data_IF_873168162036
#
_entry.id   IF_873168162036
#
_cell.length_a   1.000
_cell.length_b   1.000
_cell.length_c   1.000
_cell.angle_alpha   90.00
_cell.angle_beta   90.00
_cell.angle_gamma   90.00
#
_symmetry.space_group_name_H-M   'P 1'
#
loop_
_entity.id
_entity.type
_entity.pdbx_description
1 polymer ?
2 polymer ?
3 polymer ?
#
# COMPACT_ATOMS: atom_id res chain seq x y z
N UNK A 1 14.16 9.96 5.89
CA UNK A 1 14.22 8.69 6.61
C UNK A 1 13.96 7.52 5.67
N UNK A 2 14.23 6.31 6.16
CA UNK A 2 14.03 5.09 5.39
C UNK A 2 13.31 4.07 6.26
N UNK A 3 12.77 3.04 5.61
CA UNK A 3 11.95 2.08 6.34
C UNK A 3 11.89 0.77 5.58
N UNK A 4 11.91 -0.34 6.32
CA UNK A 4 11.60 -1.67 5.83
C UNK A 4 10.35 -2.15 6.54
N UNK A 5 9.43 -2.78 5.80
CA UNK A 5 8.19 -3.25 6.41
C UNK A 5 7.67 -4.45 5.65
N UNK A 6 7.18 -5.44 6.41
CA UNK A 6 6.58 -6.64 5.86
C UNK A 6 5.08 -6.61 6.11
N UNK A 7 4.32 -7.15 5.14
CA UNK A 7 2.86 -7.15 5.21
C UNK A 7 2.37 -8.56 4.90
N UNK A 8 1.94 -9.28 5.94
CA UNK A 8 1.42 -10.63 5.79
C UNK A 8 -0.10 -10.62 5.83
N UNK A 9 -0.72 -11.46 5.00
CA UNK A 9 -2.16 -11.65 5.00
C UNK A 9 -2.47 -13.14 5.00
N UNK A 10 -3.36 -13.56 5.89
CA UNK A 10 -3.81 -14.94 5.96
C UNK A 10 -5.32 -14.95 6.01
N UNK A 11 -5.95 -15.59 5.02
CA UNK A 11 -7.40 -15.68 4.94
C UNK A 11 -7.80 -17.14 5.13
N UNK A 12 -8.75 -17.38 6.02
CA UNK A 12 -9.22 -18.73 6.30
C UNK A 12 -10.27 -19.14 5.27
N UNK A 13 -10.08 -20.30 4.67
CA UNK A 13 -11.05 -20.84 3.72
C UNK A 13 -11.75 -22.03 4.36
N UNK A 14 -13.07 -21.97 4.55
CA UNK A 14 -13.76 -23.11 5.19
C UNK A 14 -13.80 -24.33 4.29
N UNK A 15 -13.06 -25.37 4.67
CA UNK A 15 -13.00 -26.59 3.89
C UNK A 15 -11.87 -26.58 2.87
N UNK A 19 -5.62 -22.33 4.00
CA UNK A 19 -5.67 -20.87 4.17
C UNK A 19 -4.70 -20.15 3.26
N UNK A 20 -5.19 -19.20 2.47
CA UNK A 20 -4.30 -18.41 1.62
C UNK A 20 -3.38 -17.55 2.46
N UNK A 21 -2.08 -17.61 2.16
CA UNK A 21 -1.05 -16.92 2.91
C UNK A 21 -0.19 -16.12 1.94
N UNK A 22 -0.31 -14.80 2.00
CA UNK A 22 0.47 -13.90 1.15
C UNK A 22 1.30 -13.00 2.04
N UNK A 23 2.57 -12.85 1.70
CA UNK A 23 3.49 -11.99 2.45
C UNK A 23 4.29 -11.16 1.45
N UNK A 24 4.41 -9.86 1.72
CA UNK A 24 5.18 -8.96 0.88
C UNK A 24 6.09 -8.13 1.76
N UNK A 25 7.26 -7.78 1.22
CA UNK A 25 8.23 -6.96 1.92
C UNK A 25 8.55 -5.72 1.11
N UNK A 26 8.69 -4.60 1.82
CA UNK A 26 8.94 -3.31 1.19
C UNK A 26 10.18 -2.67 1.81
N UNK A 27 10.96 -1.99 0.98
CA UNK A 27 11.98 -1.05 1.43
C UNK A 27 11.54 0.31 0.90
N UNK A 28 11.11 1.19 1.80
CA UNK A 28 10.45 2.45 1.44
C UNK A 28 9.22 2.08 0.63
N UNK A 29 8.97 2.71 -0.53
CA UNK A 29 7.81 2.42 -1.33
C UNK A 29 8.11 1.44 -2.47
N UNK A 30 9.15 0.63 -2.31
CA UNK A 30 9.55 -0.33 -3.34
C UNK A 30 9.41 -1.74 -2.78
N UNK A 31 8.53 -2.53 -3.39
CA UNK A 31 8.42 -3.94 -3.04
C UNK A 31 9.63 -4.71 -3.54
N UNK A 32 10.06 -5.70 -2.77
CA UNK A 32 11.21 -6.50 -3.15
C UNK A 32 11.05 -8.00 -2.96
N UNK A 33 10.04 -8.48 -2.22
CA UNK A 33 9.88 -9.90 -1.98
C UNK A 33 8.39 -10.23 -1.92
N UNK A 34 8.06 -11.47 -2.25
CA UNK A 34 6.69 -11.95 -2.25
C UNK A 34 6.69 -13.44 -1.93
N UNK A 35 5.70 -13.87 -1.14
CA UNK A 35 5.44 -15.29 -0.95
C UNK A 35 3.94 -15.52 -1.07
N UNK A 36 3.56 -16.47 -1.92
CA UNK A 36 2.16 -16.82 -2.13
C UNK A 36 1.97 -18.31 -1.90
N UNK A 37 1.07 -18.67 -0.98
CA UNK A 37 0.79 -20.08 -0.74
C UNK A 37 0.09 -20.72 -1.94
N UNK A 38 -0.66 -19.93 -2.71
CA UNK A 38 -1.37 -20.44 -3.88
C UNK A 38 -0.44 -20.48 -5.09
N UNK A 39 0.59 -21.32 -4.98
CA UNK A 39 1.53 -21.56 -6.06
C UNK A 39 1.92 -23.03 -6.05
N UNK A 40 2.41 -23.50 -7.22
CA UNK A 40 2.80 -24.89 -7.37
C UNK A 40 3.86 -25.27 -6.33
N UNK A 41 5.06 -24.73 -6.47
CA UNK A 41 6.11 -24.87 -5.47
C UNK A 41 6.34 -23.49 -4.85
N UNK A 42 5.63 -23.14 -3.78
CA UNK A 42 5.72 -21.78 -3.24
C UNK A 42 7.12 -21.45 -2.74
N UNK A 43 7.60 -20.27 -3.13
CA UNK A 43 8.91 -19.79 -2.72
C UNK A 43 8.86 -18.28 -2.55
N UNK A 44 9.82 -17.76 -1.79
CA UNK A 44 10.02 -16.32 -1.74
C UNK A 44 10.69 -15.86 -3.02
N UNK A 45 10.07 -14.89 -3.70
CA UNK A 45 10.57 -14.46 -5.00
C UNK A 45 10.90 -12.98 -5.01
N UNK A 46 11.91 -12.57 -5.76
CA UNK A 46 12.31 -11.16 -5.76
C UNK A 46 11.40 -10.29 -6.61
N UNK A 47 11.06 -9.11 -6.07
CA UNK A 47 10.29 -8.11 -6.79
C UNK A 47 11.07 -6.83 -7.04
N UNK A 48 12.36 -6.82 -6.74
CA UNK A 48 13.26 -5.70 -6.99
C UNK A 48 14.59 -6.24 -7.46
N UNK A 49 15.32 -5.50 -8.28
CA UNK A 49 16.59 -6.03 -8.81
C UNK A 49 17.67 -6.20 -7.75
N UNK A 50 17.65 -5.39 -6.70
CA UNK A 50 18.72 -5.41 -5.70
C UNK A 50 18.63 -6.57 -4.73
N UNK A 51 17.57 -7.38 -4.79
CA UNK A 51 17.51 -8.62 -4.01
C UNK A 51 17.73 -9.86 -4.85
N UNK A 52 17.74 -9.72 -6.19
CA UNK A 52 18.02 -10.86 -7.05
C UNK A 52 19.47 -11.30 -6.96
N UNK A 53 20.37 -10.41 -6.54
CA UNK A 53 21.79 -10.75 -6.39
C UNK A 53 22.07 -11.49 -5.08
N UNK A 54 21.10 -11.62 -4.19
CA UNK A 54 21.27 -12.45 -3.01
C UNK A 54 21.38 -13.92 -3.41
N UNK A 55 22.20 -14.66 -2.66
CA UNK A 55 22.47 -16.03 -2.97
C UNK A 55 21.28 -16.94 -2.70
N UNK A 56 21.25 -18.10 -3.36
CA UNK A 56 20.24 -19.12 -3.04
C UNK A 56 20.16 -19.44 -1.56
N UNK A 57 21.26 -19.30 -0.83
CA UNK A 57 21.24 -19.49 0.62
C UNK A 57 20.29 -18.52 1.29
N UNK A 58 20.25 -17.28 0.79
CA UNK A 58 19.36 -16.27 1.37
C UNK A 58 17.90 -16.59 1.06
N UNK A 59 17.61 -17.07 -0.14
CA UNK A 59 16.22 -17.32 -0.53
C UNK A 59 15.69 -18.59 0.10
N UNK A 60 16.53 -19.62 0.24
CA UNK A 60 16.13 -20.81 0.99
C UNK A 60 15.83 -20.45 2.44
N UNK A 61 16.64 -19.55 3.02
CA UNK A 61 16.39 -19.07 4.37
C UNK A 61 15.10 -18.26 4.43
N UNK A 62 14.87 -17.39 3.44
CA UNK A 62 13.65 -16.59 3.44
C UNK A 62 12.41 -17.46 3.24
N UNK A 63 12.48 -18.41 2.31
CA UNK A 63 11.35 -19.32 2.10
C UNK A 63 11.11 -20.20 3.33
N UNK A 64 12.17 -20.46 4.10
CA UNK A 64 12.01 -21.25 5.33
C UNK A 64 11.04 -20.59 6.30
N UNK A 65 11.25 -19.30 6.58
CA UNK A 65 10.38 -18.60 7.53
C UNK A 65 8.97 -18.42 6.96
N UNK A 66 8.87 -18.19 5.65
CA UNK A 66 7.55 -18.00 5.04
C UNK A 66 6.69 -19.26 5.20
N UNK A 67 7.23 -20.42 4.80
CA UNK A 67 6.51 -21.67 4.97
C UNK A 67 6.26 -21.99 6.44
N UNK A 68 7.19 -21.59 7.31
CA UNK A 68 7.00 -21.78 8.75
C UNK A 68 5.91 -20.85 9.27
N UNK A 69 5.91 -19.59 8.84
CA UNK A 69 4.92 -18.65 9.34
C UNK A 69 3.53 -18.97 8.81
N UNK A 70 3.43 -19.47 7.57
CA UNK A 70 2.14 -19.92 7.05
C UNK A 70 1.57 -21.05 7.89
N UNK A 71 2.43 -21.91 8.42
CA UNK A 71 1.97 -22.98 9.30
C UNK A 71 1.38 -22.42 10.59
N UNK A 72 2.10 -21.47 11.21
CA UNK A 72 1.57 -20.84 12.42
C UNK A 72 0.32 -20.04 12.12
N UNK A 73 0.21 -19.47 10.92
CA UNK A 73 -0.99 -18.73 10.55
C UNK A 73 -2.18 -19.66 10.39
N UNK A 74 -1.94 -20.92 10.01
CA UNK A 74 -2.99 -21.93 10.03
C UNK A 74 -3.40 -22.25 11.47
N UNK A 75 -2.43 -22.37 12.37
CA UNK A 75 -2.74 -22.63 13.77
C UNK A 75 -3.37 -21.41 14.42
N UNK A 76 -2.88 -20.22 14.09
CA UNK A 76 -3.37 -19.00 14.73
C UNK A 76 -4.81 -18.71 14.35
N UNK A 77 -5.14 -18.84 13.06
CA UNK A 77 -6.51 -18.58 12.62
C UNK A 77 -7.49 -19.54 13.27
N UNK A 78 -7.06 -20.77 13.55
CA UNK A 78 -7.92 -21.73 14.23
C UNK A 78 -8.03 -21.45 15.71
N UNK A 79 -6.96 -20.94 16.32
CA UNK A 79 -7.02 -20.55 17.73
C UNK A 79 -7.90 -19.31 17.90
N UNK A 80 -7.83 -18.37 16.96
CA UNK A 80 -8.68 -17.18 17.04
C UNK A 80 -10.16 -17.53 16.92
N UNK A 81 -10.48 -18.65 16.25
CA UNK A 81 -11.87 -19.09 16.16
C UNK A 81 -12.43 -19.41 17.53
N UNK A 82 -11.68 -20.18 18.33
CA UNK A 82 -12.14 -20.51 19.67
C UNK A 82 -12.07 -19.35 20.63
N UNK A 83 -11.13 -18.42 20.41
CA UNK A 83 -11.04 -17.24 21.27
C UNK A 83 -12.32 -16.43 21.21
N UNK A 84 -12.81 -16.13 20.01
CA UNK A 84 -14.02 -15.34 19.83
C UNK A 84 -15.26 -16.21 19.67
N UNK A 85 -15.12 -17.53 19.79
CA UNK A 85 -16.24 -18.46 19.75
C UNK A 85 -17.05 -18.32 18.46
N UNK A 86 -16.37 -18.06 17.35
CA UNK A 86 -17.03 -17.93 16.06
C UNK A 86 -17.19 -19.29 15.40
N UNK A 87 -18.16 -19.37 14.51
CA UNK A 87 -18.42 -20.60 13.78
C UNK A 87 -17.28 -20.90 12.81
N UNK A 88 -17.25 -22.13 12.31
CA UNK A 88 -16.24 -22.57 11.36
C UNK A 88 -16.67 -22.38 9.91
N UNK A 89 -17.82 -21.78 9.66
CA UNK A 89 -18.34 -21.62 8.32
C UNK A 89 -17.91 -20.31 7.65
N UNK A 90 -17.33 -19.38 8.40
CA UNK A 90 -16.97 -18.09 7.87
C UNK A 90 -15.48 -17.95 7.60
N UNK A 91 -15.16 -16.99 6.73
CA UNK A 91 -13.77 -16.66 6.41
C UNK A 91 -13.28 -15.56 7.33
N UNK A 92 -12.02 -15.66 7.75
CA UNK A 92 -11.45 -14.72 8.69
C UNK A 92 -10.03 -14.37 8.27
N UNK A 93 -9.65 -13.13 8.51
CA UNK A 93 -8.36 -12.58 8.08
C UNK A 93 -7.47 -12.31 9.29
N UNK A 94 -6.19 -12.65 9.14
CA UNK A 94 -5.18 -12.41 10.17
C UNK A 94 -3.97 -11.79 9.50
N UNK A 95 -3.69 -10.52 9.80
CA UNK A 95 -2.60 -9.80 9.17
C UNK A 95 -1.44 -9.62 10.13
N UNK A 96 -0.25 -9.44 9.55
CA UNK A 96 0.99 -9.23 10.29
C UNK A 96 1.72 -8.05 9.67
N UNK A 97 2.04 -7.06 10.51
CA UNK A 97 2.76 -5.87 10.06
C UNK A 97 3.91 -5.61 11.01
N UNK A 98 5.14 -5.81 10.53
CA UNK A 98 6.34 -5.53 11.30
C UNK A 98 7.40 -4.95 10.37
N UNK A 99 8.37 -4.28 10.96
CA UNK A 99 9.45 -3.70 10.17
C UNK A 99 10.23 -2.67 10.94
N UNK A 100 11.23 -2.12 10.25
CA UNK A 100 12.13 -1.12 10.80
C UNK A 100 11.60 0.27 10.50
N UNK A 101 12.15 1.26 11.19
CA UNK A 101 12.16 2.64 10.75
C UNK A 101 13.55 3.18 11.01
N UNK A 102 14.22 3.66 9.96
CA UNK A 102 15.62 4.07 10.06
C UNK A 102 15.73 5.53 10.48
N UNK A 103 16.74 5.83 11.29
CA UNK A 103 16.89 7.14 11.86
C UNK A 103 18.02 7.94 11.22
N UNK A 104 18.45 9.00 11.90
CA UNK A 104 19.47 9.89 11.31
C UNK A 104 20.82 9.21 11.16
N UNK A 105 21.35 8.68 12.25
CA UNK A 105 22.66 8.04 12.21
C UNK A 105 22.62 6.80 11.33
N UNK A 106 21.72 5.87 11.63
CA UNK A 106 21.63 4.59 10.96
C UNK A 106 21.07 3.55 11.89
N UNK A 107 20.66 3.97 13.09
CA UNK A 107 20.12 3.08 14.10
C UNK A 107 18.59 3.08 14.04
N UNK A 108 18.00 2.17 14.81
CA UNK A 108 16.55 2.02 14.81
C UNK A 108 15.87 3.26 15.36
N UNK A 109 14.96 3.81 14.56
CA UNK A 109 14.11 4.93 14.97
C UNK A 109 12.84 4.44 15.65
N UNK A 110 12.09 3.57 14.98
CA UNK A 110 10.89 2.95 15.54
C UNK A 110 10.84 1.48 15.10
N UNK A 111 10.38 0.62 15.99
CA UNK A 111 10.16 -0.79 15.69
C UNK A 111 8.69 -1.11 15.71
N UNK A 112 8.28 -2.05 14.86
CA UNK A 112 6.88 -2.41 14.71
C UNK A 112 6.69 -3.93 14.75
N UNK A 113 5.54 -4.34 15.29
CA UNK A 113 5.14 -5.75 15.30
C UNK A 113 3.66 -5.74 15.67
N UNK A 114 2.81 -5.62 14.65
CA UNK A 114 1.37 -5.49 14.85
C UNK A 114 0.66 -6.69 14.27
N UNK A 115 -0.42 -7.10 14.94
CA UNK A 115 -1.29 -8.17 14.49
C UNK A 115 -2.72 -7.63 14.41
N UNK A 116 -3.46 -8.06 13.41
CA UNK A 116 -4.85 -7.69 13.25
C UNK A 116 -5.69 -8.95 13.04
N UNK A 117 -6.96 -8.85 13.39
CA UNK A 117 -7.92 -9.92 13.17
C UNK A 117 -9.21 -9.32 12.66
N UNK A 118 -9.56 -9.66 11.41
CA UNK A 118 -10.80 -9.19 10.79
C UNK A 118 -10.84 -7.66 10.72
N UNK A 119 -9.71 -7.06 10.34
CA UNK A 119 -9.62 -5.62 10.16
C UNK A 119 -9.49 -4.80 11.42
N UNK A 120 -9.54 -5.43 12.59
CA UNK A 120 -9.41 -4.73 13.86
C UNK A 120 -8.06 -5.05 14.49
N UNK A 121 -7.56 -4.10 15.28
CA UNK A 121 -6.32 -4.33 16.02
C UNK A 121 -6.47 -5.54 16.93
N UNK A 122 -5.44 -6.38 16.97
CA UNK A 122 -5.41 -7.54 17.85
C UNK A 122 -4.37 -7.34 18.95
N UNK A 123 -3.09 -7.45 18.63
CA UNK A 123 -2.02 -7.21 19.59
C UNK A 123 -0.85 -6.58 18.86
N UNK A 124 -0.17 -5.65 19.54
CA UNK A 124 0.92 -4.91 18.92
C UNK A 124 2.05 -4.72 19.93
N UNK A 125 3.28 -4.86 19.46
CA UNK A 125 4.43 -4.59 20.28
C UNK A 125 4.55 -3.09 20.52
N UNK A 126 4.67 -2.68 21.78
CA UNK A 126 4.76 -1.27 22.10
C UNK A 126 6.09 -0.71 21.59
N UNK A 127 6.17 0.63 21.57
CA UNK A 127 7.34 1.29 21.02
C UNK A 127 8.59 1.02 21.86
N UNK A 128 8.41 0.81 23.17
CA UNK A 128 9.56 0.49 24.02
C UNK A 128 10.16 -0.88 23.72
N UNK A 129 9.48 -1.70 22.93
CA UNK A 129 9.96 -3.04 22.56
C UNK A 129 10.12 -3.94 23.78
N UNK A 130 9.30 -3.71 24.82
CA UNK A 130 9.30 -4.56 26.00
C UNK A 130 7.88 -4.97 26.39
N UNK A 131 6.91 -4.14 26.07
CA UNK A 131 5.52 -4.37 26.48
C UNK A 131 4.63 -4.60 25.26
N UNK A 132 3.45 -5.13 25.52
CA UNK A 132 2.47 -5.45 24.49
C UNK A 132 1.18 -4.69 24.76
N UNK A 133 0.47 -4.35 23.69
CA UNK A 133 -0.83 -3.69 23.78
C UNK A 133 -1.87 -4.65 23.19
N UNK A 134 -2.64 -5.29 24.07
CA UNK A 134 -3.73 -6.16 23.65
C UNK A 134 -5.01 -5.33 23.51
N UNK A 135 -5.75 -5.61 22.43
CA UNK A 135 -6.93 -4.82 22.11
C UNK A 135 -8.20 -5.33 22.76
N UNK A 136 -8.22 -6.59 23.21
CA UNK A 136 -9.40 -7.15 23.86
C UNK A 136 -8.95 -8.30 24.75
N UNK A 137 -9.93 -8.91 25.45
CA UNK A 137 -9.62 -10.02 26.34
C UNK A 137 -9.09 -11.24 25.59
N UNK A 138 -9.45 -11.39 24.31
CA UNK A 138 -8.93 -12.51 23.54
C UNK A 138 -7.45 -12.36 23.26
N UNK A 139 -7.00 -11.14 22.93
CA UNK A 139 -5.58 -10.90 22.71
C UNK A 139 -4.78 -11.00 24.00
N UNK A 140 -5.42 -10.87 25.16
CA UNK A 140 -4.71 -11.04 26.42
C UNK A 140 -4.23 -12.47 26.60
N UNK A 141 -4.92 -13.44 26.01
CA UNK A 141 -4.43 -14.81 25.98
C UNK A 141 -3.11 -14.87 25.22
N UNK A 142 -3.06 -14.24 24.05
CA UNK A 142 -1.84 -14.21 23.26
C UNK A 142 -0.74 -13.45 23.98
N UNK A 143 -1.10 -12.35 24.65
CA UNK A 143 -0.11 -11.59 25.42
C UNK A 143 0.52 -12.44 26.50
N UNK A 144 -0.31 -13.05 27.35
CA UNK A 144 0.18 -13.94 28.40
C UNK A 144 1.07 -15.03 27.81
N UNK A 145 0.69 -15.54 26.65
CA UNK A 145 1.50 -16.54 25.95
C UNK A 145 2.87 -15.97 25.58
N UNK A 146 2.92 -14.69 25.22
CA UNK A 146 4.17 -14.12 24.72
C UNK A 146 5.09 -13.63 25.84
N UNK A 147 4.52 -13.07 26.91
CA UNK A 147 5.36 -12.70 28.05
C UNK A 147 5.99 -13.92 28.70
N UNK A 148 5.27 -15.05 28.72
CA UNK A 148 5.82 -16.26 29.31
C UNK A 148 6.97 -16.81 28.48
N UNK A 149 6.96 -16.58 27.17
CA UNK A 149 8.02 -17.04 26.28
C UNK A 149 9.06 -15.97 25.99
N UNK A 150 8.90 -14.77 26.55
CA UNK A 150 9.81 -13.64 26.32
C UNK A 150 9.94 -13.34 24.82
N UNK A 151 8.78 -13.19 24.17
CA UNK A 151 8.77 -12.90 22.74
C UNK A 151 9.29 -11.51 22.44
N UNK A 152 9.01 -10.53 23.31
CA UNK A 152 9.48 -9.17 23.08
C UNK A 152 11.00 -9.10 23.13
N UNK A 153 11.65 -9.98 23.89
CA UNK A 153 13.11 -10.08 23.86
C UNK A 153 13.61 -10.43 22.46
N UNK A 154 12.90 -11.32 21.77
CA UNK A 154 13.28 -11.74 20.42
C UNK A 154 13.10 -10.60 19.41
N UNK A 155 12.13 -9.73 19.64
CA UNK A 155 11.83 -8.68 18.66
C UNK A 155 12.83 -7.55 18.76
N UNK A 156 13.24 -7.21 19.99
CA UNK A 156 14.31 -6.25 20.21
C UNK A 156 15.54 -6.62 19.40
N UNK A 157 16.00 -7.87 19.53
CA UNK A 157 17.18 -8.32 18.80
C UNK A 157 16.97 -8.25 17.30
N UNK A 158 15.74 -8.39 16.84
CA UNK A 158 15.46 -8.28 15.41
C UNK A 158 15.39 -6.82 14.98
N UNK A 159 14.49 -6.04 15.60
CA UNK A 159 14.22 -4.68 15.15
C UNK A 159 15.47 -3.81 15.21
N UNK A 160 16.11 -3.72 16.37
CA UNK A 160 17.33 -2.93 16.48
C UNK A 160 18.56 -3.68 15.99
N UNK A 161 18.40 -4.90 15.50
CA UNK A 161 19.52 -5.69 15.01
C UNK A 161 19.39 -6.12 13.56
N UNK A 162 18.94 -7.36 13.34
CA UNK A 162 18.90 -7.92 11.98
C UNK A 162 18.07 -7.06 11.03
N UNK A 163 16.88 -6.64 11.46
CA UNK A 163 16.02 -5.71 10.73
C UNK A 163 16.82 -4.54 10.18
N UNK A 164 17.34 -3.71 11.09
CA UNK A 164 17.96 -2.45 10.68
C UNK A 164 19.20 -2.70 9.82
N UNK A 165 20.02 -3.69 10.20
CA UNK A 165 21.23 -3.97 9.44
C UNK A 165 20.93 -4.33 8.00
N UNK A 166 19.83 -5.06 7.76
CA UNK A 166 19.49 -5.45 6.41
C UNK A 166 18.81 -4.33 5.64
N UNK A 167 18.12 -3.41 6.33
CA UNK A 167 17.60 -2.23 5.67
C UNK A 167 18.74 -1.36 5.14
N UNK A 168 19.80 -1.18 5.93
CA UNK A 168 20.98 -0.48 5.44
C UNK A 168 21.64 -1.25 4.31
N UNK A 169 21.57 -2.59 4.34
CA UNK A 169 22.21 -3.39 3.31
C UNK A 169 21.46 -3.28 1.98
N UNK A 170 20.12 -3.23 2.03
CA UNK A 170 19.35 -3.06 0.81
C UNK A 170 19.54 -1.68 0.21
N UNK A 171 19.61 -0.64 1.06
CA UNK A 171 19.75 0.73 0.58
C UNK A 171 21.09 0.99 -0.07
N UNK A 172 22.09 0.13 0.16
CA UNK A 172 23.36 0.23 -0.53
C UNK A 172 23.40 -0.64 -1.78
N UNK A 173 22.86 -1.86 -1.71
CA UNK A 173 22.80 -2.72 -2.88
C UNK A 173 21.83 -2.20 -3.92
N UNK A 174 20.89 -1.35 -3.53
CA UNK A 174 19.98 -0.73 -4.47
C UNK A 174 19.98 0.78 -4.35
N UNK A 175 21.17 1.35 -4.12
CA UNK A 175 21.27 2.80 -3.89
C UNK A 175 20.92 3.60 -5.15
N UNK A 176 21.09 3.00 -6.33
CA UNK A 176 20.85 3.73 -7.57
C UNK A 176 19.37 3.95 -7.83
N UNK A 177 18.49 3.23 -7.13
CA UNK A 177 17.05 3.38 -7.26
C UNK A 177 16.37 3.73 -5.94
N UNK A 178 16.76 3.08 -4.85
CA UNK A 178 16.13 3.32 -3.56
C UNK A 178 16.48 4.69 -3.01
N UNK A 179 17.67 5.20 -3.31
CA UNK A 179 18.14 6.46 -2.76
C UNK A 179 18.20 7.59 -3.79
N UNK A 180 17.76 7.33 -5.03
CA UNK A 180 17.69 8.36 -6.06
C UNK A 180 16.24 8.77 -6.23
N UNK A 181 15.91 9.98 -5.77
CA UNK A 181 14.54 10.47 -5.81
C UNK A 181 14.22 11.03 -7.18
N UNK A 182 12.96 10.85 -7.60
CA UNK A 182 12.45 11.38 -8.86
C UNK A 182 11.50 12.52 -8.56
N UNK A 183 11.72 13.67 -9.19
CA UNK A 183 10.94 14.86 -8.90
C UNK A 183 9.57 14.79 -9.56
N UNK A 184 8.57 15.44 -8.99
CA UNK A 184 7.23 15.42 -9.59
C UNK A 184 7.14 16.30 -10.82
N UNK A 185 6.46 15.79 -11.84
CA UNK A 185 6.15 16.54 -13.05
C UNK A 185 4.74 17.10 -12.86
N UNK A 186 4.64 18.37 -12.52
CA UNK A 186 3.40 18.96 -12.02
C UNK A 186 2.74 19.85 -13.06
N UNK A 187 1.42 19.97 -12.95
CA UNK A 187 0.62 20.84 -13.79
C UNK A 187 -0.72 21.07 -13.10
N UNK A 188 -1.42 22.13 -13.53
CA UNK A 188 -2.68 22.53 -12.93
C UNK A 188 -3.77 22.55 -14.00
N UNK A 189 -4.93 21.99 -13.68
CA UNK A 189 -6.09 22.03 -14.54
C UNK A 189 -7.19 22.88 -13.91
N UNK A 190 -8.17 23.24 -14.71
CA UNK A 190 -9.22 24.16 -14.29
C UNK A 190 -10.53 23.74 -14.94
N UNK A 191 -11.51 23.35 -14.12
CA UNK A 191 -12.80 22.90 -14.62
C UNK A 191 -13.91 23.66 -13.88
N UNK A 192 -14.91 24.17 -14.58
CA UNK A 192 -16.02 24.83 -13.90
C UNK A 192 -16.98 23.83 -13.27
N UNK A 193 -17.49 24.20 -12.11
CA UNK A 193 -18.57 23.44 -11.47
C UNK A 193 -19.87 24.24 -11.41
N UNK A 194 -19.81 25.56 -11.56
CA UNK A 194 -20.99 26.41 -11.66
C UNK A 194 -20.71 27.44 -12.75
N UNK A 195 -21.61 28.41 -12.89
CA UNK A 195 -21.31 29.60 -13.67
C UNK A 195 -20.60 30.67 -12.85
N UNK A 196 -20.37 30.39 -11.55
CA UNK A 196 -19.65 31.30 -10.67
C UNK A 196 -18.61 30.55 -9.84
N UNK A 197 -18.24 29.34 -10.26
CA UNK A 197 -17.34 28.51 -9.48
C UNK A 197 -16.50 27.65 -10.42
N UNK A 198 -15.32 27.26 -9.93
CA UNK A 198 -14.41 26.44 -10.72
C UNK A 198 -13.66 25.52 -9.77
N UNK A 199 -12.96 24.54 -10.36
CA UNK A 199 -12.17 23.57 -9.60
C UNK A 199 -10.73 23.62 -10.10
N UNK A 200 -9.84 24.12 -9.26
CA UNK A 200 -8.41 24.12 -9.57
C UNK A 200 -7.80 22.83 -9.04
N UNK A 201 -7.28 22.01 -9.95
CA UNK A 201 -6.70 20.71 -9.61
C UNK A 201 -5.20 20.75 -9.88
N UNK A 202 -4.41 20.45 -8.86
CA UNK A 202 -2.96 20.47 -8.93
C UNK A 202 -2.45 19.04 -9.03
N UNK A 203 -1.80 18.72 -10.14
CA UNK A 203 -1.34 17.35 -10.40
C UNK A 203 0.14 17.21 -10.07
N UNK A 204 0.53 15.96 -9.78
CA UNK A 204 1.92 15.60 -9.56
C UNK A 204 2.10 14.16 -10.03
N UNK A 205 2.91 13.97 -11.07
CA UNK A 205 3.06 12.66 -11.70
C UNK A 205 4.51 12.20 -11.68
N UNK A 206 4.69 10.89 -11.61
CA UNK A 206 6.00 10.27 -11.75
C UNK A 206 7.04 10.64 -10.71
N UNK A 207 6.67 10.68 -9.44
CA UNK A 207 7.59 11.02 -8.37
C UNK A 207 7.83 9.83 -7.46
N UNK A 208 9.08 9.66 -7.03
CA UNK A 208 9.45 8.69 -6.01
C UNK A 208 10.40 9.36 -5.03
N UNK A 209 10.22 9.11 -3.72
CA UNK A 209 9.24 8.22 -3.07
C UNK A 209 7.82 8.78 -3.08
N UNK A 210 6.89 8.05 -2.46
CA UNK A 210 5.49 8.44 -2.46
C UNK A 210 5.18 9.58 -1.50
N UNK A 211 6.12 9.97 -0.64
CA UNK A 211 5.88 11.04 0.31
C UNK A 211 5.80 12.37 -0.43
N UNK A 212 4.60 12.92 -0.53
CA UNK A 212 4.37 14.21 -1.15
C UNK A 212 3.25 14.91 -0.40
N UNK A 213 3.33 16.24 -0.33
CA UNK A 213 2.29 17.05 0.28
C UNK A 213 1.93 18.16 -0.70
N UNK A 214 0.76 18.05 -1.32
CA UNK A 214 0.23 19.07 -2.21
C UNK A 214 -0.74 19.94 -1.42
N UNK A 215 -0.58 21.26 -1.53
CA UNK A 215 -1.41 22.20 -0.79
C UNK A 215 -1.88 23.31 -1.70
N UNK A 216 -3.16 23.63 -1.63
CA UNK A 216 -3.74 24.77 -2.33
C UNK A 216 -3.87 25.92 -1.33
N UNK A 217 -3.12 26.98 -1.55
CA UNK A 217 -3.12 28.14 -0.66
C UNK A 217 -3.72 29.35 -1.36
N UNK A 218 -4.70 29.97 -0.69
CA UNK A 218 -5.26 31.23 -1.15
C UNK A 218 -4.57 32.38 -0.43
N UNK A 219 -4.07 33.35 -1.21
CA UNK A 219 -3.41 34.54 -0.68
C UNK A 219 -2.21 34.17 0.18
N UNK A 220 -1.59 33.02 -0.11
CA UNK A 220 -0.46 32.55 0.65
C UNK A 220 -0.80 31.68 1.85
N UNK A 221 -2.04 31.73 2.33
CA UNK A 221 -2.43 30.97 3.50
C UNK A 221 -3.00 29.60 3.11
N UNK A 222 -2.69 28.60 3.91
CA UNK A 222 -3.08 27.22 3.60
C UNK A 222 -4.58 27.05 3.66
N UNK A 223 -5.17 26.55 2.58
CA UNK A 223 -6.56 26.10 2.58
C UNK A 223 -6.59 24.61 2.90
N UNK A 224 -6.30 24.30 4.17
CA UNK A 224 -6.21 22.91 4.61
C UNK A 224 -7.52 22.18 4.35
N UNK A 225 -8.62 22.66 4.93
CA UNK A 225 -9.92 22.19 4.50
C UNK A 225 -10.32 22.94 3.22
N UNK A 226 -11.42 22.48 2.62
CA UNK A 226 -11.88 22.86 1.27
C UNK A 226 -10.96 22.32 0.19
N UNK A 227 -9.89 21.61 0.54
CA UNK A 227 -8.95 21.04 -0.41
C UNK A 227 -9.19 19.54 -0.46
N UNK A 228 -9.95 19.08 -1.46
CA UNK A 228 -10.16 17.65 -1.64
C UNK A 228 -8.88 17.01 -2.15
N UNK A 229 -8.47 15.92 -1.50
CA UNK A 229 -7.19 15.30 -1.79
C UNK A 229 -7.40 13.79 -1.95
N UNK A 230 -6.62 13.17 -2.82
CA UNK A 230 -6.78 11.75 -3.11
C UNK A 230 -5.56 10.98 -2.63
N UNK A 231 -5.74 9.67 -2.54
CA UNK A 231 -4.66 8.77 -2.09
C UNK A 231 -3.53 8.77 -3.10
N UNK A 232 -2.30 8.74 -2.58
CA UNK A 232 -1.12 8.60 -3.45
C UNK A 232 -1.21 7.26 -4.18
N UNK A 233 -1.44 7.31 -5.47
CA UNK A 233 -1.62 6.06 -6.19
C UNK A 233 -0.38 5.70 -6.99
N UNK A 234 -0.13 4.41 -7.22
CA UNK A 234 1.03 4.00 -8.01
C UNK A 234 0.77 4.15 -9.50
N UNK A 235 1.78 4.64 -10.22
CA UNK A 235 1.68 4.75 -11.66
C UNK A 235 1.92 3.43 -12.38
N UNK A 236 2.53 2.45 -11.71
CA UNK A 236 2.80 1.14 -12.27
C UNK A 236 4.25 0.91 -12.64
N UNK A 237 5.05 1.97 -12.72
CA UNK A 237 6.47 1.85 -13.08
C UNK A 237 7.39 2.10 -11.89
N UNK A 238 6.85 2.11 -10.67
CA UNK A 238 7.62 2.43 -9.49
C UNK A 238 7.40 3.82 -8.96
N UNK A 239 6.88 4.73 -9.78
CA UNK A 239 6.57 6.09 -9.37
C UNK A 239 5.10 6.20 -8.98
N UNK A 240 4.73 7.38 -8.50
CA UNK A 240 3.40 7.60 -7.94
C UNK A 240 2.81 8.89 -8.49
N UNK A 241 1.50 9.02 -8.34
CA UNK A 241 0.76 10.20 -8.75
C UNK A 241 -0.20 10.62 -7.64
N UNK A 242 -0.67 11.86 -7.73
CA UNK A 242 -1.53 12.45 -6.71
C UNK A 242 -2.02 13.79 -7.22
N UNK A 243 -3.22 14.17 -6.80
CA UNK A 243 -3.74 15.50 -7.13
C UNK A 243 -4.53 16.05 -5.94
N UNK A 244 -4.51 17.37 -5.82
CA UNK A 244 -5.29 18.10 -4.83
C UNK A 244 -6.15 19.13 -5.55
N UNK A 245 -7.43 19.18 -5.20
CA UNK A 245 -8.36 20.08 -5.83
C UNK A 245 -8.97 21.03 -4.81
N UNK A 246 -9.41 22.18 -5.29
CA UNK A 246 -10.11 23.17 -4.48
C UNK A 246 -11.17 23.84 -5.34
N UNK A 247 -12.36 24.02 -4.78
CA UNK A 247 -13.46 24.67 -5.49
C UNK A 247 -13.38 26.16 -5.19
N UNK A 248 -13.17 26.96 -6.23
CA UNK A 248 -12.95 28.39 -6.07
C UNK A 248 -14.06 29.16 -6.79
N UNK A 249 -14.42 30.35 -6.32
CA UNK A 249 -15.38 31.16 -7.08
C UNK A 249 -14.76 31.65 -8.38
N UNK A 250 -15.60 31.71 -9.42
CA UNK A 250 -15.11 32.14 -10.73
C UNK A 250 -14.59 33.57 -10.65
N UNK A 251 -13.52 33.84 -11.39
CA UNK A 251 -12.87 35.13 -11.35
C UNK A 251 -11.90 35.32 -10.21
N UNK A 252 -11.81 34.38 -9.27
CA UNK A 252 -10.91 34.46 -8.14
C UNK A 252 -9.77 33.44 -8.23
N UNK A 253 -9.59 32.81 -9.39
CA UNK A 253 -8.59 31.76 -9.52
C UNK A 253 -7.17 32.32 -9.45
N UNK A 254 -6.98 33.58 -9.85
CA UNK A 254 -5.66 34.21 -9.77
C UNK A 254 -5.19 34.43 -8.35
N UNK A 255 -6.02 34.13 -7.35
CA UNK A 255 -5.68 34.25 -5.95
C UNK A 255 -5.08 32.98 -5.35
N UNK A 256 -5.19 31.84 -6.06
CA UNK A 256 -4.84 30.54 -5.52
C UNK A 256 -3.55 30.05 -6.15
N UNK A 257 -2.68 29.46 -5.31
CA UNK A 257 -1.41 28.91 -5.74
C UNK A 257 -1.24 27.52 -5.17
N UNK A 258 -0.75 26.60 -6.00
CA UNK A 258 -0.43 25.26 -5.53
C UNK A 258 1.03 25.19 -5.11
N UNK A 259 1.30 24.37 -4.10
CA UNK A 259 2.63 24.26 -3.50
C UNK A 259 2.98 22.80 -3.32
N UNK A 260 4.04 22.36 -4.00
CA UNK A 260 4.52 20.98 -3.95
C UNK A 260 5.89 20.98 -3.29
N UNK A 261 6.06 20.08 -2.31
CA UNK A 261 7.36 19.82 -1.72
C UNK A 261 7.62 18.32 -1.81
N UNK A 262 8.74 17.96 -2.46
CA UNK A 262 9.13 16.57 -2.59
C UNK A 262 10.65 16.50 -2.55
N UNK A 263 11.16 15.36 -2.07
CA UNK A 263 12.60 15.19 -1.94
C UNK A 263 13.31 15.35 -3.28
N UNK A 264 12.64 15.05 -4.38
CA UNK A 264 13.23 15.23 -5.70
C UNK A 264 13.30 16.66 -6.18
N UNK A 265 12.65 17.59 -5.49
CA UNK A 265 12.69 18.99 -5.91
C UNK A 265 13.81 19.72 -5.17
N UNK A 266 14.63 20.50 -5.88
CA UNK A 266 15.63 21.32 -5.19
C UNK A 266 15.02 22.34 -4.25
N UNK A 267 13.88 22.91 -4.61
CA UNK A 267 13.18 23.89 -3.80
C UNK A 267 11.69 23.69 -4.01
N UNK A 268 10.87 24.05 -3.02
CA UNK A 268 9.41 23.97 -3.21
C UNK A 268 8.97 24.91 -4.34
N UNK A 269 8.26 24.35 -5.30
CA UNK A 269 7.84 25.09 -6.48
C UNK A 269 6.39 25.56 -6.36
N UNK A 270 6.10 26.68 -7.00
CA UNK A 270 4.81 27.37 -6.90
C UNK A 270 4.12 27.31 -8.25
N UNK A 271 2.93 26.73 -8.28
CA UNK A 271 2.15 26.64 -9.52
C UNK A 271 1.04 27.67 -9.54
N UNK A 272 0.60 28.00 -10.74
CA UNK A 272 -0.44 28.99 -10.94
C UNK A 272 -1.07 28.73 -12.29
N UNK A 273 -2.31 28.23 -12.30
CA UNK A 273 -3.01 28.00 -13.56
C UNK A 273 -3.30 29.33 -14.23
N UNK B 1 -14.69 -3.24 10.64
CA UNK B 1 -14.48 -4.65 10.38
C UNK B 1 -14.55 -4.92 8.87
N UNK B 2 -15.42 -4.18 8.18
CA UNK B 2 -15.49 -4.19 6.72
C UNK B 2 -15.39 -2.77 6.21
N UNK B 3 -14.66 -2.59 5.10
CA UNK B 3 -14.45 -1.27 4.52
C UNK B 3 -14.62 -1.35 3.01
N UNK B 4 -15.22 -0.29 2.42
CA UNK B 4 -15.46 -0.25 0.99
C UNK B 4 -14.24 0.32 0.26
N UNK B 5 -13.97 -0.15 -0.96
CA UNK B 5 -12.76 0.30 -1.66
C UNK B 5 -12.96 1.62 -2.39
N UNK B 6 -11.92 2.44 -2.41
CA UNK B 6 -11.87 3.63 -3.24
C UNK B 6 -11.30 3.23 -4.59
N UNK B 7 -12.05 3.53 -5.66
CA UNK B 7 -11.69 3.11 -7.01
C UNK B 7 -11.13 4.31 -7.76
N UNK B 8 -9.98 4.11 -8.41
CA UNK B 8 -9.33 5.14 -9.21
C UNK B 8 -8.93 4.52 -10.55
N UNK B 9 -9.41 5.11 -11.64
CA UNK B 9 -9.08 4.66 -12.99
C UNK B 9 -8.30 5.77 -13.67
N UNK B 10 -7.11 5.43 -14.17
CA UNK B 10 -6.20 6.43 -14.70
C UNK B 10 -5.17 5.74 -15.58
N UNK B 11 -4.42 6.54 -16.33
CA UNK B 11 -3.35 6.05 -17.18
C UNK B 11 -2.01 6.34 -16.54
N UNK B 12 -1.02 5.48 -16.84
CA UNK B 12 0.32 5.64 -16.30
C UNK B 12 0.90 7.00 -16.69
N UNK B 13 0.93 7.29 -17.97
CA UNK B 13 1.37 8.56 -18.52
C UNK B 13 0.16 9.35 -19.02
N UNK B 14 0.33 10.66 -19.25
CA UNK B 14 -0.76 11.43 -19.86
C UNK B 14 -1.24 10.79 -21.15
N UNK B 15 -2.57 10.71 -21.30
CA UNK B 15 -3.18 9.94 -22.38
C UNK B 15 -3.27 10.79 -23.64
N UNK B 16 -2.65 10.30 -24.72
CA UNK B 16 -2.73 10.91 -26.04
C UNK B 16 -3.19 9.87 -27.02
N UNK B 17 -4.18 10.23 -27.85
CA UNK B 17 -4.76 9.29 -28.81
C UNK B 17 -3.69 8.73 -29.74
N UNK B 18 -3.62 7.41 -29.85
CA UNK B 18 -2.67 6.73 -30.70
C UNK B 18 -1.37 6.35 -30.03
N UNK B 19 -1.03 6.96 -28.91
CA UNK B 19 0.22 6.68 -28.21
C UNK B 19 0.01 5.58 -27.18
N UNK B 20 0.92 4.60 -27.17
CA UNK B 20 0.80 3.48 -26.26
C UNK B 20 0.87 3.95 -24.81
N UNK B 21 0.10 3.28 -23.94
CA UNK B 21 0.00 3.65 -22.54
C UNK B 21 -0.40 2.42 -21.73
N UNK B 22 -0.73 2.64 -20.46
CA UNK B 22 -1.17 1.58 -19.55
C UNK B 22 -2.39 2.06 -18.79
N UNK B 23 -3.45 1.24 -18.79
CA UNK B 23 -4.66 1.55 -18.04
C UNK B 23 -4.55 0.95 -16.64
N UNK B 24 -4.80 1.77 -15.62
CA UNK B 24 -4.67 1.35 -14.24
C UNK B 24 -6.01 1.43 -13.52
N UNK B 25 -6.19 0.54 -12.54
CA UNK B 25 -7.36 0.58 -11.67
C UNK B 25 -6.87 0.35 -10.25
N UNK B 26 -6.93 1.40 -9.43
CA UNK B 26 -6.37 1.37 -8.08
C UNK B 26 -7.51 1.24 -7.08
N UNK B 27 -7.74 0.02 -6.61
CA UNK B 27 -8.63 -0.23 -5.48
C UNK B 27 -7.80 -0.19 -4.21
N UNK B 28 -8.32 0.49 -3.18
CA UNK B 28 -7.55 0.70 -1.97
C UNK B 28 -8.49 1.08 -0.83
N UNK B 29 -8.10 0.68 0.38
CA UNK B 29 -8.88 1.01 1.55
C UNK B 29 -10.05 0.08 1.82
N UNK B 30 -9.97 -1.18 1.40
CA UNK B 30 -11.05 -2.12 1.57
C UNK B 30 -10.63 -3.28 2.46
N UNK B 31 -11.64 -3.92 3.06
CA UNK B 31 -11.47 -5.06 3.93
C UNK B 31 -12.75 -5.88 3.83
N UNK B 32 -12.66 -7.20 3.66
CA UNK B 32 -11.45 -8.03 3.57
C UNK B 32 -10.74 -7.93 2.23
N UNK B 33 -9.74 -8.80 2.00
CA UNK B 33 -8.93 -8.73 0.79
C UNK B 33 -9.65 -9.26 -0.44
N UNK B 34 -10.69 -10.07 -0.27
CA UNK B 34 -11.42 -10.62 -1.40
C UNK B 34 -12.11 -9.50 -2.17
N UNK B 35 -11.70 -9.33 -3.44
CA UNK B 35 -12.24 -8.28 -4.29
C UNK B 35 -12.24 -8.76 -5.73
N UNK B 36 -13.21 -8.27 -6.50
CA UNK B 36 -13.33 -8.56 -7.93
C UNK B 36 -13.14 -7.26 -8.70
N UNK B 37 -12.15 -7.21 -9.58
CA UNK B 37 -11.82 -6.01 -10.32
C UNK B 37 -11.58 -6.38 -11.78
N UNK B 38 -12.26 -5.69 -12.69
CA UNK B 38 -12.10 -5.91 -14.12
C UNK B 38 -11.95 -4.58 -14.84
N UNK B 39 -11.07 -4.55 -15.84
CA UNK B 39 -10.91 -3.40 -16.71
C UNK B 39 -11.77 -3.58 -17.95
N UNK B 40 -12.53 -2.56 -18.30
CA UNK B 40 -13.51 -2.64 -19.37
C UNK B 40 -13.11 -1.79 -20.56
N UNK B 41 -13.38 -2.28 -21.76
CA UNK B 41 -13.21 -1.54 -23.01
C UNK B 41 -14.53 -1.64 -23.77
N UNK B 42 -15.25 -0.52 -23.86
CA UNK B 42 -16.58 -0.48 -24.47
C UNK B 42 -17.51 -1.49 -23.81
N UNK B 43 -17.48 -1.55 -22.48
CA UNK B 43 -18.28 -2.48 -21.73
C UNK B 43 -17.81 -3.92 -21.75
N UNK B 44 -16.83 -4.26 -22.59
CA UNK B 44 -16.32 -5.62 -22.69
C UNK B 44 -15.15 -5.80 -21.74
N UNK B 45 -15.18 -6.89 -20.98
CA UNK B 45 -14.12 -7.17 -20.03
C UNK B 45 -12.82 -7.41 -20.79
N UNK B 46 -11.74 -6.80 -20.33
CA UNK B 46 -10.47 -6.89 -21.05
C UNK B 46 -9.76 -8.18 -20.66
N UNK B 47 -9.23 -8.87 -21.67
CA UNK B 47 -8.55 -10.14 -21.45
C UNK B 47 -7.13 -9.91 -20.95
N UNK B 48 -6.71 -10.75 -20.01
CA UNK B 48 -5.37 -10.72 -19.42
C UNK B 48 -5.06 -9.32 -18.86
N UNK B 49 -5.68 -9.05 -17.71
CA UNK B 49 -5.42 -7.87 -16.91
C UNK B 49 -4.71 -8.34 -15.64
N UNK B 50 -3.58 -7.72 -15.34
CA UNK B 50 -2.76 -8.14 -14.21
C UNK B 50 -2.94 -7.18 -13.03
N UNK B 51 -2.45 -7.62 -11.87
CA UNK B 51 -2.55 -6.83 -10.66
C UNK B 51 -1.30 -7.07 -9.83
N UNK B 52 -1.04 -6.16 -8.90
CA UNK B 52 0.09 -6.27 -8.00
C UNK B 52 -0.19 -7.31 -6.92
N UNK B 53 0.84 -7.60 -6.13
CA UNK B 53 0.70 -8.51 -4.99
C UNK B 53 -0.02 -7.81 -3.85
N UNK B 54 -0.89 -8.56 -3.18
CA UNK B 54 -1.77 -7.98 -2.17
C UNK B 54 -0.96 -7.44 -0.99
N UNK B 55 -1.20 -6.17 -0.66
CA UNK B 55 -0.58 -5.51 0.49
C UNK B 55 -1.63 -4.65 1.17
N UNK B 56 -1.28 -4.08 2.32
CA UNK B 56 -2.20 -3.24 3.07
C UNK B 56 -1.44 -2.07 3.68
N UNK B 57 -2.21 -1.11 4.22
CA UNK B 57 -1.67 0.13 4.76
C UNK B 57 -1.63 0.07 6.29
N UNK B 58 -1.37 1.22 6.91
CA UNK B 58 -1.23 1.27 8.36
C UNK B 58 -2.49 0.94 9.12
N UNK B 59 -3.66 1.10 8.50
CA UNK B 59 -4.93 0.79 9.13
C UNK B 59 -5.49 -0.56 8.67
N UNK B 60 -4.63 -1.45 8.18
CA UNK B 60 -4.97 -2.82 7.80
C UNK B 60 -5.84 -2.90 6.55
N UNK B 61 -6.05 -1.78 5.85
CA UNK B 61 -6.87 -1.76 4.66
C UNK B 61 -6.04 -2.13 3.44
N UNK B 62 -6.57 -3.01 2.61
CA UNK B 62 -5.82 -3.56 1.49
C UNK B 62 -5.84 -2.60 0.30
N UNK B 63 -4.87 -2.80 -0.60
CA UNK B 63 -4.84 -2.04 -1.84
C UNK B 63 -4.27 -2.93 -2.94
N UNK B 64 -4.77 -2.72 -4.17
CA UNK B 64 -4.36 -3.49 -5.33
C UNK B 64 -4.36 -2.58 -6.54
N UNK B 65 -3.40 -2.78 -7.44
CA UNK B 65 -3.28 -2.02 -8.68
C UNK B 65 -3.50 -2.96 -9.85
N UNK B 66 -4.70 -2.90 -10.43
CA UNK B 66 -5.01 -3.66 -11.63
C UNK B 66 -4.65 -2.84 -12.86
N UNK B 67 -3.84 -3.42 -13.74
CA UNK B 67 -3.29 -2.67 -14.87
C UNK B 67 -3.34 -3.52 -16.13
N UNK B 68 -3.37 -2.83 -17.28
CA UNK B 68 -3.26 -3.46 -18.58
C UNK B 68 -2.73 -2.44 -19.57
N UNK B 69 -2.07 -2.92 -20.62
CA UNK B 69 -1.54 -2.05 -21.66
C UNK B 69 -2.62 -1.80 -22.71
N UNK B 70 -2.74 -0.54 -23.13
CA UNK B 70 -3.78 -0.15 -24.05
C UNK B 70 -3.32 1.08 -24.82
N UNK B 71 -4.02 1.39 -25.89
CA UNK B 71 -3.75 2.58 -26.70
C UNK B 71 -5.01 3.42 -26.78
N UNK B 72 -5.04 4.61 -26.20
CA UNK B 72 -6.27 5.41 -26.18
C UNK B 72 -6.62 5.92 -27.57
N UNK B 73 -7.92 6.01 -27.82
CA UNK B 73 -8.43 6.57 -29.05
C UNK B 73 -9.55 7.54 -28.73
N UNK B 74 -9.99 8.28 -29.76
CA UNK B 74 -11.00 9.31 -29.56
C UNK B 74 -12.34 8.71 -29.14
N UNK B 75 -12.69 7.55 -29.68
CA UNK B 75 -14.05 7.03 -29.56
C UNK B 75 -14.17 5.81 -28.66
N UNK B 76 -13.06 5.26 -28.18
CA UNK B 76 -13.11 4.09 -27.29
C UNK B 76 -13.29 4.55 -25.85
N UNK B 77 -14.21 3.90 -25.14
CA UNK B 77 -14.52 4.21 -23.76
C UNK B 77 -13.95 3.12 -22.85
N UNK B 78 -13.26 3.53 -21.79
CA UNK B 78 -12.65 2.61 -20.85
C UNK B 78 -13.22 2.87 -19.46
N UNK B 79 -13.22 1.82 -18.64
CA UNK B 79 -13.80 1.90 -17.30
C UNK B 79 -13.24 0.75 -16.47
N UNK B 80 -13.61 0.73 -15.19
CA UNK B 80 -13.27 -0.35 -14.27
C UNK B 80 -14.54 -0.91 -13.65
N UNK B 81 -14.60 -2.23 -13.53
CA UNK B 81 -15.70 -2.91 -12.87
C UNK B 81 -15.18 -3.46 -11.54
N UNK B 82 -15.79 -3.03 -10.43
CA UNK B 82 -15.35 -3.43 -9.10
C UNK B 82 -16.53 -3.99 -8.33
N UNK B 83 -16.37 -5.21 -7.81
CA UNK B 83 -17.34 -5.81 -6.90
C UNK B 83 -16.65 -6.18 -5.60
N UNK B 84 -17.31 -5.90 -4.48
CA UNK B 84 -16.79 -6.20 -3.16
C UNK B 84 -17.93 -6.61 -2.26
N UNK B 85 -17.60 -7.28 -1.15
CA UNK B 85 -18.61 -7.72 -0.20
C UNK B 85 -19.33 -6.52 0.43
N UNK B 86 -18.71 -5.34 0.42
CA UNK B 86 -19.37 -4.15 0.94
C UNK B 86 -20.30 -3.52 -0.07
N UNK B 87 -20.06 -3.72 -1.36
CA UNK B 87 -20.88 -3.13 -2.41
C UNK B 87 -22.09 -4.02 -2.69
N UNK B 88 -23.28 -3.41 -2.72
CA UNK B 88 -24.49 -4.15 -3.01
C UNK B 88 -24.46 -4.72 -4.43
N UNK B 89 -24.05 -3.91 -5.39
CA UNK B 89 -23.89 -4.30 -6.78
C UNK B 89 -22.52 -3.87 -7.25
N UNK B 90 -21.99 -4.48 -8.31
CA UNK B 90 -20.70 -4.04 -8.85
C UNK B 90 -20.75 -2.58 -9.28
N UNK B 91 -19.61 -1.90 -9.11
CA UNK B 91 -19.49 -0.47 -9.39
C UNK B 91 -18.64 -0.28 -10.64
N UNK B 92 -19.21 0.37 -11.64
CA UNK B 92 -18.52 0.68 -12.89
C UNK B 92 -18.10 2.15 -12.84
N UNK B 93 -16.80 2.39 -12.81
CA UNK B 93 -16.25 3.73 -12.74
C UNK B 93 -15.60 4.05 -14.08
N UNK B 94 -16.09 5.08 -14.76
CA UNK B 94 -15.57 5.45 -16.06
C UNK B 94 -14.24 6.18 -15.94
N UNK B 95 -13.52 6.24 -17.06
CA UNK B 95 -12.20 6.84 -17.11
C UNK B 95 -12.32 8.29 -17.59
N UNK B 96 -12.08 9.24 -16.68
CA UNK B 96 -12.08 10.66 -17.01
C UNK B 96 -10.62 11.03 -17.28
N UNK B 97 -10.27 11.15 -18.55
CA UNK B 97 -8.88 11.24 -18.97
C UNK B 97 -8.38 12.66 -19.16
N UNK B 98 -9.20 13.66 -18.88
CA UNK B 98 -8.79 15.06 -18.97
C UNK B 98 -8.87 15.74 -17.60
N UNK B 99 -8.75 14.96 -16.54
CA UNK B 99 -8.85 15.48 -15.18
C UNK B 99 -7.70 16.42 -14.86
N UNK C 1 15.09 -9.39 4.65
CA UNK C 1 15.30 -10.25 5.81
C UNK C 1 14.08 -10.24 6.74
N UNK C 2 13.31 -11.32 6.68
CA UNK C 2 12.10 -11.43 7.48
C UNK C 2 12.43 -11.85 8.91
N UNK C 3 11.45 -11.69 9.78
CA UNK C 3 11.59 -12.04 11.19
C UNK C 3 11.90 -13.53 11.32
N UNK C 4 13.00 -13.92 11.96
CA UNK C 4 13.36 -15.34 12.00
C UNK C 4 12.46 -16.16 12.92
N UNK C 5 11.90 -15.55 13.95
CA UNK C 5 11.00 -16.26 14.85
C UNK C 5 9.64 -16.52 14.24
N UNK C 6 8.64 -16.74 15.09
CA UNK C 6 7.29 -17.08 14.65
C UNK C 6 6.28 -16.24 15.42
N UNK C 7 5.20 -15.85 14.76
CA UNK C 7 4.09 -15.19 15.41
C UNK C 7 2.96 -16.21 15.61
N UNK C 8 2.53 -16.37 16.85
CA UNK C 8 1.52 -17.35 17.22
C UNK C 8 0.57 -16.72 18.22
N UNK C 9 -0.73 -16.83 17.98
CA UNK C 9 -1.71 -16.24 18.88
C UNK C 9 -2.19 -17.27 19.89
#
# INVERSE_FOLDING_TARGET
SHSMRYFYTAVSRPGRGEPRFIAVGYVDDTQFVRFDSDAASPRGEPRAPWVEQEGPEYWDRETQKYKRQAQADRVSLRNLRGYYNQSEAGSHTLQWMYGCDLGPDGRLLRGYDQSAYDGKDYIALNEDLRSWTAADTAAQITQRKWEAAREAEQWRAYLEGTCVEWLRRYLENGKETLQRAEHPKTHVTHHPVSDHEATLRCWALGFYPAEITLTWQRDGEDQTQDTELVETRPAGDGTFQKWAAVVVPSGEEQRYTCHVQHEGLPEPLTLRW
IQRTPKIQVYSRHPAENGKSNFLNCYVSGFHPSDIEVDLLKNGERIEKVEHSDLSFSGDWSFYLLYYTEFTPTEKDEYACRVNHVTLSQPKIVKWDRDM
RAFPGLRYV
#
